data_IF_320960804303
#
_entry.id   IF_320960804303
#
_cell.length_a   1.000
_cell.length_b   1.000
_cell.length_c   1.000
_cell.angle_alpha   90.00
_cell.angle_beta   90.00
_cell.angle_gamma   90.00
#
_symmetry.space_group_name_H-M   'P 1'
#
loop_
_entity.id
_entity.type
_entity.pdbx_description
1 polymer ?
#
# COMPACT_ATOMS: atom_id res chain seq x y z
N UNK A 1 -0.20 -7.12 15.00
CA UNK A 1 0.63 -7.38 13.64
C UNK A 1 1.56 -8.71 14.12
N UNK A 2 1.28 -9.48 12.25
CA UNK A 2 1.97 -10.80 12.70
C UNK A 2 3.32 -10.02 11.81
N UNK A 3 4.07 -11.13 11.69
CA UNK A 3 5.58 -11.57 10.99
C UNK A 3 5.34 -11.51 9.50
N UNK A 4 6.29 -11.59 8.82
CA UNK A 4 6.23 -11.53 7.24
C UNK A 4 6.56 -12.87 7.04
N UNK A 5 5.15 -13.51 6.06
CA UNK A 5 5.36 -14.33 5.29
C UNK A 5 6.79 -15.02 4.97
N UNK A 6 7.19 -16.05 4.08
CA UNK A 6 8.34 -16.23 3.15
C UNK A 6 8.02 -15.80 1.61
N UNK A 7 7.04 -16.13 1.33
CA UNK A 7 6.49 -15.51 0.09
C UNK A 7 5.80 -14.13 0.30
N UNK A 8 6.24 -13.14 1.30
CA UNK A 8 5.91 -11.78 1.24
C UNK A 8 7.06 -10.44 1.16
N UNK A 9 6.89 -9.61 0.23
CA UNK A 9 8.36 -9.04 -0.13
C UNK A 9 8.57 -8.49 1.37
N UNK A 10 10.12 -8.17 1.24
CA UNK A 10 10.85 -7.73 2.37
C UNK A 10 11.04 -5.75 2.09
N UNK A 11 10.21 -5.72 0.84
CA UNK A 11 10.35 -4.06 0.66
C UNK A 11 9.30 -3.85 -0.34
N UNK A 12 8.70 -2.88 -0.45
CA UNK A 12 7.78 -1.94 -1.93
C UNK A 12 8.31 -0.98 -1.78
N UNK A 13 9.06 -0.51 -3.24
CA UNK A 13 9.65 0.89 -3.67
C UNK A 13 10.58 1.21 -2.14
N UNK A 14 10.63 2.52 -1.97
CA UNK A 14 11.53 3.08 -0.54
C UNK A 14 11.17 2.34 1.01
N UNK A 15 10.56 1.37 0.92
CA UNK A 15 9.64 1.18 2.14
C UNK A 15 10.07 -0.46 2.47
N UNK A 16 10.95 -0.48 3.41
CA UNK A 16 11.36 -1.59 4.19
C UNK A 16 10.11 -1.88 4.85
N UNK A 17 9.29 -3.34 4.45
CA UNK A 17 8.25 -3.94 5.53
C UNK A 17 8.80 -4.52 7.01
N UNK A 18 7.82 -4.70 7.46
CA UNK A 18 8.38 -5.33 8.76
C UNK A 18 7.20 -5.94 10.09
N UNK A 19 6.10 -6.48 8.97
CA UNK A 19 4.99 -6.97 9.84
C UNK A 19 3.58 -6.84 8.93
N UNK A 20 3.10 -7.64 8.91
CA UNK A 20 1.48 -7.24 8.26
C UNK A 20 0.69 -7.14 9.65
N UNK A 21 0.03 -5.80 9.23
CA UNK A 21 -0.82 -5.19 10.13
C UNK A 21 -2.51 -5.55 9.63
N UNK A 22 -2.89 -5.93 8.15
CA UNK A 22 -4.17 -6.92 8.26
C UNK A 22 -4.00 -7.22 6.82
N UNK A 23 -5.15 -8.14 6.36
CA UNK A 23 -5.64 -8.19 5.18
C UNK A 23 -7.29 -8.66 4.74
N UNK A 24 -7.53 -8.33 3.89
CA UNK A 24 -8.85 -8.03 3.65
C UNK A 24 -8.87 -8.32 1.85
N UNK A 25 -10.05 -8.09 1.21
CA UNK A 25 -10.72 -8.84 -0.14
C UNK A 25 -9.94 -7.78 -1.12
N UNK A 26 -9.43 -6.38 -0.85
CA UNK A 26 -8.35 -5.89 -1.89
C UNK A 26 -7.21 -6.12 -1.97
N UNK A 27 -6.67 -6.56 -0.79
CA UNK A 27 -5.24 -6.89 -0.75
C UNK A 27 -4.76 -6.91 0.75
N UNK A 28 -3.70 -6.73 1.20
CA UNK A 28 -3.16 -6.64 2.28
C UNK A 28 -2.48 -5.61 2.81
N UNK A 29 -1.94 -5.11 4.17
CA UNK A 29 -1.74 -3.90 4.89
C UNK A 29 -0.48 -4.37 5.56
N UNK A 30 0.60 -3.89 5.46
CA UNK A 30 1.47 -3.30 6.14
C UNK A 30 2.28 -2.56 7.18
N UNK A 31 3.21 -3.15 8.21
CA UNK A 31 3.56 -1.92 8.62
C UNK A 31 4.84 -1.91 7.76
N UNK A 32 5.50 -0.51 7.38
CA UNK A 32 6.44 -0.12 6.78
C UNK A 32 7.54 0.62 7.36
N UNK A 33 9.00 0.63 6.88
CA UNK A 33 9.84 1.90 7.56
C UNK A 33 10.51 2.20 5.99
N UNK A 34 10.47 3.81 6.09
CA UNK A 34 11.15 4.69 5.18
C UNK A 34 12.63 4.82 5.60
N UNK A 35 13.38 5.39 4.64
CA UNK A 35 15.02 5.00 5.06
C UNK A 35 15.08 6.17 5.75
N UNK A 36 14.62 7.35 5.75
CA UNK A 36 14.32 8.06 7.00
C UNK A 36 13.34 8.14 8.65
N UNK A 37 13.48 6.45 8.78
CA UNK A 37 12.89 6.27 9.78
C UNK A 37 11.38 6.08 9.91
N UNK A 38 11.10 7.21 9.24
CA UNK A 38 9.36 7.00 9.32
C UNK A 38 8.36 6.14 9.17
N UNK A 39 7.72 5.48 10.39
CA UNK A 39 6.88 4.46 10.37
C UNK A 39 5.47 5.05 8.97
N UNK A 40 5.09 3.85 8.40
CA UNK A 40 4.50 3.90 7.32
C UNK A 40 3.07 2.63 7.35
N UNK A 41 2.15 3.31 6.70
CA UNK A 41 1.25 1.66 6.62
C UNK A 41 1.09 1.66 5.06
N UNK A 42 1.70 0.45 4.82
CA UNK A 42 1.59 0.24 2.96
C UNK A 42 0.82 -1.01 2.62
N UNK A 43 -0.59 -0.66 1.63
CA UNK A 43 -1.18 -1.50 1.36
C UNK A 43 -0.81 -1.86 -0.35
N UNK A 44 -1.20 -3.34 -0.30
CA UNK A 44 -0.75 -3.83 -1.60
C UNK A 44 -2.04 -4.97 -2.35
N UNK A 45 -2.61 -4.70 -2.73
CA UNK A 45 -3.61 -5.30 -3.91
C UNK A 45 -2.86 -6.68 -4.78
N UNK A 46 -4.04 -7.44 -4.31
CA UNK A 46 -4.01 -8.36 -4.77
C UNK A 46 -3.64 -8.65 -6.16
N UNK A 47 -2.51 -9.50 -6.93
CA UNK A 47 -2.60 -9.95 -8.17
C UNK A 47 -4.03 -9.39 -9.14
N UNK A 48 -4.81 -10.78 -9.12
CA UNK A 48 -6.04 -10.41 -9.52
C UNK A 48 -6.93 -9.36 -9.56
N UNK A 49 -6.49 -8.32 -8.52
CA UNK A 49 -7.27 -6.70 -9.11
C UNK A 49 -6.07 -6.00 -9.79
N UNK A 50 -5.11 -6.27 -9.86
CA UNK A 50 -3.99 -5.42 -10.40
C UNK A 50 -3.91 -5.67 -11.62
N UNK A 51 -4.30 -6.97 -12.24
CA UNK A 51 -4.64 -7.26 -13.74
C UNK A 51 -5.77 -7.00 -14.50
N UNK A 52 -7.14 -6.25 -13.33
CA UNK A 52 -8.25 -5.58 -13.86
C UNK A 52 -7.65 -4.05 -14.13
N UNK A 53 -8.03 -4.01 -15.66
CA UNK A 53 -7.46 -2.75 -16.19
C UNK A 53 -8.47 -1.67 -15.67
N UNK A 54 -10.60 -1.84 -15.08
CA UNK A 54 -10.81 -0.94 -14.50
C UNK A 54 -10.50 -0.73 -13.20
N UNK A 55 -10.23 -2.20 -12.60
CA UNK A 55 -9.93 -1.77 -11.19
C UNK A 55 -8.67 -0.85 -11.15
N UNK A 56 -7.68 -0.82 -12.28
CA UNK A 56 -6.26 -0.11 -11.75
C UNK A 56 -7.25 1.46 -12.02
N UNK A 57 -7.58 1.25 -13.02
CA UNK A 57 -8.43 3.04 -13.08
C UNK A 57 -9.31 3.70 -11.74
N UNK A 58 -9.86 2.80 -11.08
CA UNK A 58 -10.30 3.14 -10.07
C UNK A 58 -9.65 3.23 -8.97
N UNK A 59 -8.49 2.49 -8.92
CA UNK A 59 -7.24 2.40 -8.05
C UNK A 59 -6.80 3.98 -8.47
N UNK A 60 -6.34 4.29 -9.08
CA UNK A 60 -5.96 5.65 -9.95
C UNK A 60 -6.49 6.85 -9.18
N UNK A 61 -7.73 6.76 -9.09
CA UNK A 61 -9.25 7.79 -9.15
C UNK A 61 -8.99 7.66 -7.45
N UNK A 62 -8.84 6.81 -6.97
CA UNK A 62 -9.14 6.79 -5.44
C UNK A 62 -7.46 7.39 -4.35
N UNK A 63 -6.57 6.80 -5.06
CA UNK A 63 -5.55 7.56 -4.41
C UNK A 63 -5.30 9.13 -4.96
N UNK A 64 -5.36 9.62 -6.19
CA UNK A 64 -5.80 10.79 -6.41
C UNK A 64 -6.72 11.33 -5.57
N UNK A 65 -8.15 11.16 -5.32
CA UNK A 65 -9.14 11.33 -4.25
C UNK A 65 -8.35 11.51 -2.88
N UNK A 66 -7.60 10.51 -2.31
CA UNK A 66 -7.15 10.25 -1.56
C UNK A 66 -5.94 11.31 -0.62
N UNK A 67 -5.02 11.60 -1.44
CA UNK A 67 -4.43 12.90 -1.66
C UNK A 67 -4.53 14.08 -1.85
N UNK A 68 -6.14 14.24 -1.71
CA UNK A 68 -6.57 15.48 -1.86
C UNK A 68 -6.94 15.66 -0.29
N UNK A 69 -7.44 14.57 0.12
CA UNK A 69 -7.89 14.51 2.00
C UNK A 69 -6.97 14.77 2.61
N UNK A 70 -6.65 15.62 3.01
CA UNK A 70 -5.12 16.41 4.08
C UNK A 70 -6.14 16.87 4.86
N UNK A 71 -5.50 16.55 6.56
CA UNK A 71 -5.72 17.37 7.74
C UNK A 71 -6.00 16.30 8.68
N UNK A 72 -6.22 17.06 9.94
CA UNK A 72 -5.70 16.41 11.39
C UNK A 72 -6.44 15.23 11.77
N UNK A 73 -7.09 14.71 10.88
CA UNK A 73 -7.59 13.41 11.26
C UNK A 73 -7.88 12.67 10.04
N UNK A 74 -7.18 12.62 9.27
CA UNK A 74 -6.94 12.00 8.27
C UNK A 74 -5.24 10.84 7.98
N UNK A 75 -5.35 9.67 7.34
CA UNK A 75 -3.68 9.63 7.25
C UNK A 75 -3.33 10.24 6.04
N UNK A 76 -2.24 10.93 5.44
CA UNK A 76 -2.18 11.19 4.50
C UNK A 76 -1.03 10.25 3.63
N UNK A 77 -1.54 9.99 2.38
CA UNK A 77 -1.15 9.21 1.29
C UNK A 77 0.20 9.77 0.83
N UNK A 78 1.04 9.29 1.17
CA UNK A 78 2.73 9.75 1.46
C UNK A 78 3.31 9.21 -0.06
N UNK A 79 3.01 8.01 -0.33
CA UNK A 79 3.36 7.89 -2.14
C UNK A 79 2.29 6.55 -2.34
N UNK A 80 1.91 6.20 -3.73
CA UNK A 80 1.72 5.42 -4.13
C UNK A 80 1.97 4.98 -5.71
N UNK A 81 2.09 3.74 -5.65
CA UNK A 81 2.50 3.44 -7.56
C UNK A 81 1.18 2.32 -8.53
N UNK A 82 0.33 3.11 -8.72
CA UNK A 82 -0.74 2.56 -9.25
C UNK A 82 -0.96 1.59 -10.39
N UNK A 83 0.37 2.08 -11.39
CA UNK A 83 0.79 1.52 -12.35
C UNK A 83 1.83 0.63 -12.57
N UNK A 84 2.38 -0.10 -11.05
CA UNK A 84 3.05 -1.03 -10.69
C UNK A 84 3.10 -2.15 -11.95
N UNK A 85 4.07 -2.69 -12.40
CA UNK A 85 3.98 -4.38 -12.68
C UNK A 85 3.69 -4.77 -11.53
N UNK A 86 2.75 -6.11 -11.95
CA UNK A 86 1.98 -7.29 -11.33
C UNK A 86 3.12 -8.39 -11.16
#
# INVERSE_FOLDING_TARGET
>A
MQPLGADEPAAVGPYRLLGRLGSGGMGRVYLGRSAGGRTVAVKIVHPQYALDEEFRARFRREVAAARRVGGAWTAPVLDADPDAPV
#
